data_IF_329971452465
#
_entry.id   IF_329971452465
#
_cell.length_a   1.000
_cell.length_b   1.000
_cell.length_c   1.000
_cell.angle_alpha   90.00
_cell.angle_beta   90.00
_cell.angle_gamma   90.00
#
_symmetry.space_group_name_H-M   'P 1'
#
loop_
_entity.id
_entity.type
_entity.pdbx_description
1 polymer ?
#
# COMPACT_ATOMS: atom_id res chain seq x y z
N UNK A 1 -14.69 5.28 4.27
CA UNK A 1 -13.49 5.29 4.14
C UNK A 1 -11.83 5.67 4.91
N UNK A 2 -12.18 6.67 5.58
CA UNK A 2 -11.42 6.97 6.68
C UNK A 2 -11.03 5.75 7.58
N UNK A 3 -11.61 5.06 8.23
CA UNK A 3 -11.59 3.98 8.99
C UNK A 3 -11.09 2.68 8.50
N UNK A 4 -11.88 2.14 6.92
CA UNK A 4 -11.40 1.16 5.90
C UNK A 4 -10.02 1.42 5.83
N UNK A 5 -9.24 2.71 5.58
CA UNK A 5 -7.71 3.29 5.02
C UNK A 5 -7.22 2.33 6.10
N UNK A 6 -7.45 3.11 7.37
CA UNK A 6 -6.27 2.43 8.64
C UNK A 6 -6.88 0.89 9.51
N UNK A 7 -7.92 0.77 9.39
CA UNK A 7 -8.47 -0.12 9.53
C UNK A 7 -8.27 -1.66 8.73
N UNK A 8 -8.43 -1.25 7.90
CA UNK A 8 -8.24 -2.41 6.94
C UNK A 8 -6.76 -3.06 5.95
N UNK A 9 -6.98 -1.97 4.93
CA UNK A 9 -5.60 -1.98 4.15
C UNK A 9 -4.19 -1.83 5.32
N UNK A 10 -3.91 -1.09 6.01
CA UNK A 10 -2.72 -0.14 6.76
C UNK A 10 -2.28 -1.25 7.77
N UNK A 11 -2.87 -1.98 8.05
CA UNK A 11 -2.24 -2.92 9.42
C UNK A 11 -1.62 -4.83 8.41
N UNK A 12 -1.97 -4.68 7.28
CA UNK A 12 -2.29 -5.94 6.58
C UNK A 12 -0.55 -5.37 5.95
N UNK A 13 -0.20 -4.17 5.18
CA UNK A 13 0.75 -3.69 5.04
C UNK A 13 1.87 -3.72 5.84
N UNK A 14 1.67 -3.05 7.04
CA UNK A 14 2.74 -3.13 8.10
C UNK A 14 2.75 -4.14 8.86
N UNK A 15 2.07 -5.56 8.89
CA UNK A 15 2.22 -6.71 8.84
C UNK A 15 3.16 -7.69 8.05
N UNK A 16 2.86 -7.14 6.85
CA UNK A 16 3.85 -7.27 5.17
C UNK A 16 4.76 -7.23 5.59
N UNK A 17 5.13 -6.05 5.87
CA UNK A 17 6.56 -4.90 6.06
C UNK A 17 7.33 -5.79 7.26
N UNK A 18 7.00 -6.04 8.07
CA UNK A 18 7.64 -6.68 9.80
C UNK A 18 8.07 -8.43 9.22
N UNK A 19 6.77 -9.10 8.81
CA UNK A 19 7.60 -10.17 8.34
C UNK A 19 7.78 -10.23 7.13
N UNK A 20 8.47 -9.26 6.24
CA UNK A 20 9.47 -9.45 5.00
C UNK A 20 10.89 -8.99 6.17
N UNK A 21 10.79 -8.32 7.01
CA UNK A 21 12.28 -7.80 7.87
C UNK A 21 12.83 -9.44 8.60
N UNK A 22 11.58 -10.36 9.44
CA UNK A 22 12.15 -11.69 9.66
C UNK A 22 13.57 -12.48 9.45
N UNK A 23 13.97 -12.33 8.47
CA UNK A 23 14.80 -13.28 7.70
C UNK A 23 16.38 -11.88 7.49
N UNK A 24 16.17 -10.67 8.27
CA UNK A 24 17.17 -9.82 7.91
C UNK A 24 17.71 -9.53 9.55
N UNK A 25 18.75 -8.63 9.70
CA UNK A 25 19.41 -7.99 10.51
C UNK A 25 17.93 -6.95 11.59
N UNK A 26 17.98 -7.08 12.61
CA UNK A 26 18.89 -7.74 13.76
C UNK A 26 18.92 -8.85 14.36
N UNK A 27 18.13 -9.93 13.26
CA UNK A 27 18.34 -11.44 13.71
C UNK A 27 19.57 -11.84 13.81
N UNK A 28 19.73 -13.10 14.70
CA UNK A 28 21.12 -14.06 14.56
C UNK A 28 21.51 -14.81 13.43
N UNK A 29 22.63 -14.81 12.93
CA UNK A 29 22.67 -15.54 11.42
C UNK A 29 22.42 -16.65 11.07
N UNK A 30 22.45 -17.71 12.53
CA UNK A 30 21.70 -18.72 12.20
C UNK A 30 20.35 -19.03 11.94
N UNK A 31 19.65 -17.93 12.67
CA UNK A 31 18.12 -18.05 13.08
C UNK A 31 17.21 -17.45 11.30
N UNK A 32 18.34 -16.16 10.80
CA UNK A 32 18.25 -16.02 9.69
C UNK A 32 16.94 -16.45 8.45
N UNK A 33 17.80 -17.86 8.25
CA UNK A 33 17.03 -18.69 7.83
C UNK A 33 15.39 -19.75 7.90
N UNK A 34 15.48 -19.38 9.11
CA UNK A 34 14.13 -19.95 9.90
C UNK A 34 13.13 -19.11 10.02
N UNK A 35 13.70 -17.36 10.60
CA UNK A 35 12.76 -16.11 10.06
C UNK A 35 12.08 -16.25 9.03
N UNK A 36 13.29 -16.33 7.79
CA UNK A 36 12.70 -15.78 6.63
C UNK A 36 11.73 -16.59 6.08
N UNK A 37 11.64 -18.15 5.78
CA UNK A 37 10.67 -19.01 5.83
C UNK A 37 9.24 -18.75 6.71
N UNK A 38 9.18 -18.66 7.76
CA UNK A 38 8.50 -18.42 8.89
C UNK A 38 8.11 -16.64 7.96
N UNK A 39 8.68 -15.68 7.81
CA UNK A 39 8.01 -14.68 7.06
C UNK A 39 7.27 -14.71 5.75
N UNK A 40 8.01 -15.80 5.00
CA UNK A 40 7.27 -15.92 3.59
C UNK A 40 5.74 -16.91 3.82
N UNK A 41 5.98 -18.03 4.57
CA UNK A 41 4.55 -18.57 4.90
C UNK A 41 3.53 -17.57 5.27
N UNK A 42 3.68 -16.69 6.35
CA UNK A 42 2.38 -15.64 6.51
C UNK A 42 2.20 -14.90 5.52
N UNK A 43 3.24 -14.25 5.04
CA UNK A 43 3.09 -13.55 3.75
C UNK A 43 2.22 -13.80 2.53
N UNK A 44 2.67 -15.48 2.13
CA UNK A 44 1.92 -15.74 0.94
C UNK A 44 0.89 -16.37 1.50
N UNK A 45 0.54 -16.78 2.82
CA UNK A 45 -0.86 -17.50 2.91
C UNK A 45 -1.76 -16.99 3.70
N UNK A 46 -1.41 -16.17 4.12
CA UNK A 46 -2.15 -15.08 5.16
C UNK A 46 -2.06 -13.21 4.59
N UNK A 47 -1.28 -13.05 4.38
CA UNK A 47 -1.01 -11.46 3.94
C UNK A 47 -1.41 -11.27 2.43
N UNK A 48 -1.07 -11.84 1.66
CA UNK A 48 -1.42 -11.37 0.42
C UNK A 48 -2.30 -11.39 -0.62
N UNK A 49 -2.87 -12.94 0.07
CA UNK A 49 -4.54 -12.71 -0.29
C UNK A 49 -5.56 -11.93 0.40
N UNK A 50 -5.15 -11.15 1.76
CA UNK A 50 -6.10 -10.52 2.33
C UNK A 50 -5.60 -9.19 1.77
N UNK A 51 -4.55 -8.46 1.00
CA UNK A 51 -3.71 -7.26 0.87
C UNK A 51 -4.62 -7.49 -0.96
N UNK A 52 -4.57 -8.48 -1.54
CA UNK A 52 -4.97 -8.58 -3.05
C UNK A 52 -6.52 -8.51 -2.81
N UNK A 53 -7.07 -9.38 -2.03
CA UNK A 53 -8.98 -8.79 -1.56
C UNK A 53 -9.33 -7.49 -1.67
N UNK A 54 -8.59 -6.70 -0.48
CA UNK A 54 -8.78 -5.30 -0.35
C UNK A 54 -8.46 -4.33 -1.76
N UNK A 55 -7.23 -4.75 -2.12
CA UNK A 55 -7.06 -4.10 -3.47
C UNK A 55 -7.71 -4.09 -4.42
N UNK A 56 -8.81 -5.35 -4.63
CA UNK A 56 -9.55 -5.86 -5.76
C UNK A 56 -10.91 -5.13 -5.21
N UNK A 57 -11.28 -5.20 -4.49
CA UNK A 57 -12.48 -4.31 -3.73
C UNK A 57 -12.00 -2.86 -3.62
N UNK A 58 -10.92 -2.01 -3.22
CA UNK A 58 -10.57 -1.12 -3.89
C UNK A 58 -11.01 -0.44 -5.24
N UNK A 59 -10.14 -1.32 -6.26
CA UNK A 59 -10.51 -1.48 -7.46
C UNK A 59 -12.11 -1.07 -7.90
N UNK A 60 -12.56 -2.20 -8.00
CA UNK A 60 -13.84 -1.65 -7.93
C UNK A 60 -14.92 -0.90 -7.24
N UNK A 61 -14.46 -0.26 -6.26
CA UNK A 61 -15.22 1.21 -6.18
C UNK A 61 -14.61 2.01 -6.74
N UNK A 62 -13.65 2.54 -7.61
CA UNK A 62 -13.22 3.50 -8.28
C UNK A 62 -13.83 3.17 -9.85
N UNK A 63 -14.40 1.70 -9.83
CA UNK A 63 -14.84 1.47 -11.39
C UNK A 63 -15.77 2.29 -11.43
N UNK A 64 -15.52 3.61 -12.92
CA UNK A 64 -16.63 4.70 -13.15
C UNK A 64 -16.52 6.28 -12.14
N UNK A 65 -15.48 6.32 -10.84
CA UNK A 65 -15.41 6.84 -10.54
C UNK A 65 -13.49 7.27 -10.26
N UNK A 66 -13.91 8.85 -10.33
CA UNK A 66 -12.24 9.78 -10.18
C UNK A 66 -11.65 9.24 -8.85
N UNK A 67 -12.94 8.99 -7.78
CA UNK A 67 -12.31 9.16 -5.85
C UNK A 67 -13.27 8.54 -5.48
N UNK A 68 -12.64 7.99 -4.48
CA UNK A 68 -13.93 7.23 -3.50
C UNK A 68 -14.73 7.53 -2.59
N UNK A 69 -14.97 8.64 -2.59
CA UNK A 69 -16.03 10.09 -2.05
C UNK A 69 -16.66 9.91 -2.53
N UNK A 70 -16.59 10.00 -3.96
CA UNK A 70 -17.82 10.86 -5.07
C UNK A 70 -17.10 11.26 -6.12
N UNK A 71 -17.70 13.04 -6.78
CA UNK A 71 -17.03 13.34 -7.45
C UNK A 71 -15.86 14.12 -7.46
N UNK A 72 -15.93 14.41 -6.31
CA UNK A 72 -14.35 15.20 -5.52
C UNK A 72 -13.63 14.77 -5.22
N UNK A 73 -12.36 15.41 -5.11
CA UNK A 73 -11.21 14.60 -3.92
C UNK A 73 -11.90 15.20 -2.58
N UNK A 74 -11.90 14.47 -2.01
CA UNK A 74 -12.40 14.23 -0.23
C UNK A 74 -11.14 14.08 0.76
N UNK A 75 -11.38 14.02 2.52
CA UNK A 75 -10.15 13.41 3.29
C UNK A 75 -10.16 12.01 3.03
N UNK A 76 -11.29 11.14 2.83
CA UNK A 76 -11.05 9.90 2.37
C UNK A 76 -9.56 9.55 1.26
N UNK A 77 -10.03 10.21 0.46
CA UNK A 77 -8.93 10.02 -0.91
C UNK A 77 -7.57 10.10 -0.13
N UNK A 78 -7.21 11.41 0.29
CA UNK A 78 -6.36 11.68 0.98
C UNK A 78 -5.52 10.47 2.08
N UNK A 79 -6.31 9.98 2.81
CA UNK A 79 -6.37 9.10 4.21
C UNK A 79 -5.92 8.05 3.27
N UNK A 80 -6.69 7.14 2.12
CA UNK A 80 -6.00 6.12 1.13
C UNK A 80 -4.98 6.14 0.52
N UNK A 81 -4.09 7.51 -0.15
CA UNK A 81 -3.66 7.83 -0.69
C UNK A 81 -2.00 7.28 -0.50
N UNK A 82 -1.55 7.24 1.09
CA UNK A 82 -0.41 6.90 1.57
C UNK A 82 -0.65 5.13 1.78
N UNK A 83 -1.97 4.54 2.25
CA UNK A 83 -1.22 3.02 1.88
C UNK A 83 -1.65 2.44 0.43
N UNK A 84 -2.37 3.55 -0.07
CA UNK A 84 -1.74 2.78 -1.93
C UNK A 84 -0.50 3.04 -2.63
N UNK A 85 0.10 4.23 -2.10
CA UNK A 85 1.15 4.51 -2.76
C UNK A 85 2.30 3.98 -2.25
N UNK A 86 2.52 2.99 -0.67
CA UNK A 86 2.78 2.01 0.01
C UNK A 86 2.72 0.57 -0.97
N UNK A 87 1.36 0.53 -1.10
CA UNK A 87 1.27 -0.86 -2.44
C UNK A 87 1.94 -0.79 -3.20
N UNK A 88 2.06 0.10 -3.91
CA UNK A 88 2.16 0.75 -5.43
C UNK A 88 3.73 0.43 -5.35
N UNK A 89 4.53 1.01 -4.40
CA UNK A 89 6.10 1.08 -4.28
C UNK A 89 6.29 -0.56 -3.87
N UNK A 90 5.83 -0.92 -3.59
CA UNK A 90 6.06 -2.17 -3.07
C UNK A 90 5.75 -3.21 -4.38
N UNK A 91 5.53 -2.75 -5.25
CA UNK A 91 4.94 -3.96 -6.76
C UNK A 91 3.60 -4.96 -6.27
N UNK A 92 2.70 -4.17 -5.40
CA UNK A 92 1.47 -5.17 -5.26
C UNK A 92 0.72 -4.93 -6.16
N UNK A 93 0.52 -3.82 -7.24
CA UNK A 93 -0.38 -3.75 -8.58
C UNK A 93 0.44 -4.39 -9.23
N UNK A 94 1.54 -5.17 -9.10
CA UNK A 94 1.54 -6.24 -10.62
C UNK A 94 2.07 -5.13 -11.61
N UNK A 95 1.97 -5.35 -12.51
CA UNK A 95 2.75 -5.36 -13.80
C UNK A 95 1.67 -3.95 -14.43
N UNK A 96 1.35 -2.94 -13.37
CA UNK A 96 0.12 -1.66 -14.24
C UNK A 96 -1.14 -2.34 -14.79
N UNK A 97 -1.39 -3.60 -14.69
CA UNK A 97 -2.44 -3.89 -15.89
C UNK A 97 -3.72 -4.60 -14.34
N UNK A 98 -3.10 -4.91 -13.10
CA UNK A 98 -4.08 -5.62 -12.03
C UNK A 98 -4.92 -4.94 -11.40
N UNK A 99 -4.22 -3.56 -11.30
CA UNK A 99 -5.27 -2.70 -10.83
C UNK A 99 -4.68 -1.10 -11.46
N UNK A 100 -5.55 -0.88 -13.07
CA UNK A 100 -5.55 0.37 -13.57
C UNK A 100 -6.10 1.49 -12.45
N UNK A 101 -7.58 1.24 -12.07
CA UNK A 101 -8.19 2.45 -11.25
C UNK A 101 -7.20 2.70 -10.48
N UNK A 102 -6.77 1.77 -9.46
CA UNK A 102 -5.76 2.16 -8.60
C UNK A 102 -4.41 2.97 -8.83
N UNK A 103 -3.73 2.55 -10.40
CA UNK A 103 -2.76 3.56 -10.05
C UNK A 103 -2.74 4.40 -10.93
N UNK A 104 -4.06 4.98 -11.77
CA UNK A 104 -4.84 6.33 -11.98
C UNK A 104 -4.90 7.08 -10.97
N UNK A 105 -5.20 6.61 -10.02
CA UNK A 105 -5.70 7.50 -8.59
C UNK A 105 -4.63 7.76 -7.97
N UNK A 106 -3.69 6.85 -7.89
CA UNK A 106 -2.01 7.29 -7.26
C UNK A 106 -1.40 8.28 -8.31
N UNK A 107 -1.25 8.11 -9.36
CA UNK A 107 -0.76 9.10 -9.98
C UNK A 107 -1.40 10.75 -10.12
N UNK A 108 -2.71 10.51 -9.89
CA UNK A 108 -3.69 11.68 -10.05
C UNK A 108 -3.53 12.35 -8.63
N UNK A 109 -3.27 11.51 -7.63
CA UNK A 109 -2.67 12.37 -6.26
C UNK A 109 -1.42 12.76 -6.31
N UNK A 110 -0.49 12.05 -6.79
CA UNK A 110 1.09 12.59 -6.78
C UNK A 110 1.20 14.09 -7.82
N UNK A 111 0.56 14.14 -8.94
CA UNK A 111 0.13 14.79 -9.94
C UNK A 111 -0.14 16.28 -9.22
N UNK A 112 -1.16 16.26 -8.02
CA UNK A 112 -1.42 17.38 -7.65
C UNK A 112 -0.72 18.55 -7.07
N UNK A 113 -0.80 19.63 -7.07
CA UNK A 113 0.31 21.09 -6.98
C UNK A 113 0.30 20.74 -5.18
N UNK A 114 -0.58 20.48 -4.80
CA UNK A 114 -0.49 20.69 -3.28
C UNK A 114 0.23 19.61 -2.56
N UNK A 115 0.09 17.74 -3.58
CA UNK A 115 0.82 16.97 -3.14
C UNK A 115 2.54 17.15 -3.46
N UNK A 116 2.76 17.90 -4.56
CA UNK A 116 4.17 18.58 -5.10
C UNK A 116 4.70 19.68 -3.85
N UNK A 117 3.71 20.32 -3.44
CA UNK A 117 4.48 21.61 -2.41
C UNK A 117 4.59 20.63 -1.08
N UNK A 118 3.93 19.47 -0.76
CA UNK A 118 4.47 18.85 0.63
C UNK A 118 5.42 18.16 0.66
N UNK A 119 6.11 17.20 -0.63
CA UNK A 119 7.32 16.95 -1.43
C UNK A 119 8.17 17.92 -0.62
N UNK A 120 8.19 19.02 -1.70
CA UNK A 120 9.23 20.42 -1.51
C UNK A 120 9.67 20.74 -0.44
N UNK A 121 8.76 20.79 0.83
CA UNK A 121 8.24 21.21 2.10
C UNK A 121 9.06 19.96 2.84
N UNK A 122 8.69 19.06 3.04
CA UNK A 122 9.03 17.94 3.85
C UNK A 122 9.88 16.69 2.79
N UNK A 123 10.61 17.18 1.98
CA UNK A 123 11.62 16.53 1.54
C UNK A 123 11.17 14.59 0.93
N UNK A 124 11.67 14.41 -0.15
CA UNK A 124 11.40 13.21 -0.31
C UNK A 124 11.59 12.05 0.69
N UNK A 125 10.40 11.38 1.18
CA UNK A 125 10.24 10.51 1.83
C UNK A 125 10.28 9.18 0.74
N UNK A 126 11.14 8.22 1.93
CA UNK A 126 10.37 6.90 1.61
C UNK A 126 9.86 5.98 1.87
N UNK A 127 8.95 5.61 1.13
CA UNK A 127 7.67 4.66 1.67
C UNK A 127 8.67 3.17 1.59
N UNK A 128 9.38 3.13 3.11
CA UNK A 128 9.60 1.86 3.11
C UNK A 128 10.34 0.88 2.42
N UNK A 129 10.89 0.88 1.73
CA UNK A 129 11.74 0.00 0.57
C UNK A 129 12.45 -1.29 1.35
#
# INVERSE_FOLDING_TARGET
WLHYAEGSLMPLLVMRLIFSRLGAAPMPLPLRPFGALIGLGVQRQFLDPRIAANLTFLEAELDGSEWFAGAQLSAADIMLSFPLEAAAARGLFGDNRGYPGLTAFVERIQARAAYQRALERGGPYQLLS
#
